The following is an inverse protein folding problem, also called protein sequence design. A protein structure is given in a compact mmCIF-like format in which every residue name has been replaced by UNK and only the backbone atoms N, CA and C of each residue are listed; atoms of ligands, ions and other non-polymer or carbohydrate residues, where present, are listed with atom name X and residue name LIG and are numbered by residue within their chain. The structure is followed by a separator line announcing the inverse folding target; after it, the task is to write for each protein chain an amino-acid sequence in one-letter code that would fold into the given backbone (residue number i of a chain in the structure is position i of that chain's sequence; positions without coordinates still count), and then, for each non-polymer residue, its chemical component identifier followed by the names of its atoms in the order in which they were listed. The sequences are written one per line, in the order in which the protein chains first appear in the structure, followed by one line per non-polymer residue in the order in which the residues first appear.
data_IF_177244026631
#
_entry.id   IF_177244026631
#
_cell.length_a   1.000
_cell.length_b   1.000
_cell.length_c   1.000
_cell.angle_alpha   90.00
_cell.angle_beta   90.00
_cell.angle_gamma   90.00
#
_symmetry.space_group_name_H-M   'P 1'
#
loop_
_entity.id
_entity.type
_entity.pdbx_description
1 polymer ?
#
# COMPACT_ATOMS: atom_id res chain seq x y z
N UNK A 1 -21.07 11.36 -0.96
CA UNK A 1 -20.84 9.27 -2.07
C UNK A 1 -21.76 9.20 -2.07
N UNK A 2 -23.06 8.77 -1.53
CA UNK A 2 -24.04 8.22 -2.39
C UNK A 2 -24.72 8.69 -3.62
N UNK A 3 -24.85 10.38 -3.38
CA UNK A 3 -25.56 11.14 -4.79
C UNK A 3 -24.44 11.04 -5.74
N UNK A 4 -23.12 10.66 -5.79
CA UNK A 4 -22.08 10.51 -6.38
C UNK A 4 -21.75 9.38 -7.28
N UNK A 5 -22.17 8.23 -6.54
CA UNK A 5 -22.19 6.75 -7.28
C UNK A 5 -23.33 6.33 -7.68
N UNK A 6 -24.51 7.18 -7.53
CA UNK A 6 -25.73 6.98 -7.86
C UNK A 6 -25.61 7.97 -9.30
N UNK A 7 -25.05 8.72 -9.42
CA UNK A 7 -24.82 9.75 -10.75
C UNK A 7 -23.74 9.10 -11.72
N UNK A 8 -22.72 8.56 -11.10
CA UNK A 8 -21.56 8.05 -11.96
C UNK A 8 -21.50 6.30 -12.32
N UNK A 9 -22.62 5.91 -11.69
CA UNK A 9 -22.29 4.40 -11.56
C UNK A 9 -20.58 3.72 -11.63
N UNK A 10 -20.69 3.61 -13.14
CA UNK A 10 -19.27 2.37 -13.15
C UNK A 10 -18.39 3.24 -13.42
N UNK A 11 -18.14 4.42 -13.49
CA UNK A 11 -16.89 5.41 -13.47
C UNK A 11 -16.85 5.74 -11.65
N UNK A 12 -17.80 5.98 -11.33
CA UNK A 12 -17.96 6.75 -9.88
C UNK A 12 -17.35 4.80 -9.20
N UNK A 13 -17.28 3.93 -9.64
CA UNK A 13 -17.24 2.71 -8.85
C UNK A 13 -15.52 2.32 -9.31
N UNK A 14 -15.07 2.63 -10.68
CA UNK A 14 -13.50 2.56 -10.83
C UNK A 14 -12.89 3.82 -10.01
N UNK A 15 -13.50 4.81 -9.93
CA UNK A 15 -12.80 5.78 -8.71
C UNK A 15 -12.48 5.91 -8.25
N UNK A 16 -13.55 4.68 -6.81
CA UNK A 16 -13.31 4.50 -5.49
C UNK A 16 -11.84 3.41 -5.41
N UNK A 17 -11.36 3.21 -6.88
CA UNK A 17 -10.53 2.07 -6.75
C UNK A 17 -8.93 3.01 -6.26
N UNK A 18 -9.03 3.95 -6.57
CA UNK A 18 -7.83 5.13 -6.80
C UNK A 18 -7.79 5.50 -5.11
N UNK A 19 -8.60 5.81 -4.73
CA UNK A 19 -9.16 5.85 -3.37
C UNK A 19 -7.93 5.15 -2.35
N UNK A 20 -8.32 3.72 -2.43
CA UNK A 20 -7.60 2.57 -1.75
C UNK A 20 -5.98 2.73 -2.07
N UNK A 21 -5.32 3.61 -3.00
CA UNK A 21 -4.02 3.33 -3.40
C UNK A 21 -3.28 4.28 -1.77
N UNK A 22 -4.54 5.54 -1.57
CA UNK A 22 -4.16 5.96 -0.45
C UNK A 22 -3.82 5.36 0.98
N UNK A 23 -4.88 4.17 0.88
CA UNK A 23 -4.83 3.11 2.09
C UNK A 23 -3.50 2.71 2.19
N UNK A 24 -2.84 2.51 1.33
CA UNK A 24 -1.94 1.54 1.13
C UNK A 24 -0.59 2.04 1.97
N UNK A 25 -0.54 3.33 2.14
CA UNK A 25 0.34 4.13 2.41
C UNK A 25 1.12 3.83 4.36
N UNK A 26 -0.38 3.88 4.79
CA UNK A 26 -0.97 3.19 6.22
C UNK A 26 -0.41 2.02 6.80
N UNK A 27 -0.78 0.90 5.71
CA UNK A 27 -0.39 -0.24 6.07
C UNK A 27 0.87 -0.26 6.35
N UNK A 28 1.89 0.04 5.39
CA UNK A 28 3.18 -0.10 5.18
C UNK A 28 3.89 0.48 6.59
N UNK A 29 3.05 1.25 7.01
CA UNK A 29 3.83 2.36 8.14
C UNK A 29 3.06 1.21 9.58
N UNK A 30 2.50 0.11 9.18
CA UNK A 30 1.95 -0.31 10.58
C UNK A 30 2.79 -1.66 10.25
N UNK A 31 3.42 -2.26 9.16
CA UNK A 31 3.95 -3.54 8.83
C UNK A 31 5.39 -2.87 9.12
N UNK A 32 5.73 -1.72 9.90
CA UNK A 32 7.52 -1.73 10.36
C UNK A 32 7.26 -1.67 11.70
N UNK A 33 5.92 -2.31 12.37
CA UNK A 33 6.40 -2.48 13.80
C UNK A 33 7.57 -3.35 14.17
N UNK A 34 8.49 -3.94 13.60
CA UNK A 34 9.68 -4.57 14.29
C UNK A 34 10.99 -3.30 14.29
N UNK A 35 10.97 -1.76 14.25
CA UNK A 35 11.74 -1.33 14.28
C UNK A 35 11.33 -0.08 15.03
N UNK A 36 10.21 0.46 15.19
CA UNK A 36 9.52 1.49 16.13
C UNK A 36 8.06 0.98 16.95
N UNK A 37 8.46 1.85 18.07
CA UNK A 37 7.25 1.41 19.20
C UNK A 37 5.85 2.20 18.53
N UNK A 38 4.55 1.07 18.77
CA UNK A 38 3.46 1.59 18.79
C UNK A 38 3.03 3.11 18.64
N UNK A 39 3.62 3.20 20.26
CA UNK A 39 3.07 5.12 20.48
C UNK A 39 3.46 6.28 19.30
N UNK A 40 4.92 6.11 18.96
CA UNK A 40 5.70 6.63 17.79
C UNK A 40 5.13 7.10 16.82
N UNK A 41 4.64 5.82 16.22
CA UNK A 41 3.52 5.69 14.68
C UNK A 41 2.78 6.04 15.01
N UNK A 42 2.09 5.84 16.06
CA UNK A 42 0.20 6.61 16.33
C UNK A 42 0.47 8.38 16.56
N UNK A 43 1.45 8.70 17.63
CA UNK A 43 1.74 10.50 17.24
C UNK A 43 2.09 10.86 16.05
N UNK A 44 3.12 10.35 15.61
CA UNK A 44 3.32 10.73 14.21
C UNK A 44 2.58 10.91 12.97
N UNK A 45 1.77 9.78 13.11
CA UNK A 45 0.22 9.52 11.88
C UNK A 45 -0.86 10.37 12.47
N UNK A 46 -1.09 10.54 13.50
CA UNK A 46 -1.85 11.09 13.94
C UNK A 46 -1.82 12.96 14.59
N UNK A 47 -0.96 13.81 14.23
CA UNK A 47 0.26 14.85 14.73
C UNK A 47 0.22 15.31 13.18
N UNK A 48 1.09 14.85 12.44
CA UNK A 48 1.79 14.93 11.37
C UNK A 48 0.95 14.83 9.78
N UNK A 49 1.09 13.41 9.99
CA UNK A 49 1.18 12.56 8.56
C UNK A 49 -0.63 13.00 8.14
N UNK A 50 -1.31 12.80 9.44
CA UNK A 50 -3.35 13.04 9.28
C UNK A 50 -3.60 14.00 8.46
N UNK A 51 -2.90 15.27 9.02
CA UNK A 51 -3.53 16.87 8.86
C UNK A 51 -3.31 17.40 7.96
N UNK A 52 -1.91 17.15 7.53
CA UNK A 52 -1.20 17.07 5.86
C UNK A 52 -1.60 16.37 5.16
N UNK A 53 -1.94 15.11 5.22
CA UNK A 53 -2.96 14.30 4.09
C UNK A 53 -4.12 15.19 3.86
N UNK A 54 -4.95 15.38 4.75
CA UNK A 54 -6.37 16.23 4.69
C UNK A 54 -5.75 17.37 4.23
N UNK A 55 -5.38 18.51 4.38
CA UNK A 55 -5.02 19.79 4.43
C UNK A 55 -4.52 19.53 2.58
N UNK A 56 -3.41 18.68 1.94
CA UNK A 56 -3.46 18.44 0.90
C UNK A 56 -4.87 18.50 -0.42
N UNK A 57 -5.16 16.52 -0.12
CA UNK A 57 -6.28 16.90 -0.40
C UNK A 57 -7.70 17.90 -0.49
N UNK A 58 -7.76 18.49 0.39
CA UNK A 58 -8.58 20.10 0.73
C UNK A 58 -8.57 20.75 -0.54
N UNK A 59 -7.01 20.79 -0.47
CA UNK A 59 -6.46 21.94 -1.37
C UNK A 59 -6.49 21.51 -2.72
N UNK A 60 -6.06 20.33 -3.49
CA UNK A 60 -6.23 19.94 -4.57
C UNK A 60 -8.07 19.67 -4.91
N UNK A 61 -8.89 19.48 -4.28
CA UNK A 61 -10.36 19.67 -4.18
C UNK A 61 -10.93 20.99 -4.68
N UNK A 62 -10.33 21.85 -3.51
CA UNK A 62 -10.57 23.47 -3.87
C UNK A 62 -10.24 23.66 -5.42
N UNK A 63 -8.90 23.10 -5.66
CA UNK A 63 -8.06 24.03 -7.21
C UNK A 63 -9.00 23.67 -7.76
N UNK A 64 -9.15 21.87 -9.01
CA UNK A 64 -10.52 21.28 -9.14
C UNK A 64 -11.46 21.74 -9.27
N UNK A 65 -12.26 22.22 -8.21
CA UNK A 65 -13.22 22.74 -8.38
C UNK A 65 -14.02 24.50 -8.96
N UNK A 66 -12.29 25.11 -8.76
CA UNK A 66 -12.54 26.31 -9.71
C UNK A 66 -12.03 26.09 -11.25
N UNK A 67 -11.07 25.22 -11.87
CA UNK A 67 -10.71 25.52 -12.74
C UNK A 67 -11.29 23.66 -13.44
N UNK A 68 -12.24 23.56 -13.85
CA UNK A 68 -13.07 22.36 -14.45
C UNK A 68 -12.54 22.08 -16.27
N UNK A 69 -11.42 22.94 -16.93
CA UNK A 69 -11.06 22.65 -17.94
C UNK A 69 -9.81 22.43 -17.46
N UNK A 70 -9.57 20.98 -17.62
CA UNK A 70 -8.09 20.54 -17.44
C UNK A 70 -7.90 20.45 -18.69
N UNK A 71 -7.22 21.39 -19.32
CA UNK A 71 -6.62 21.54 -21.26
C UNK A 71 -5.25 21.58 -20.76
N UNK A 72 -4.71 21.24 -19.92
CA UNK A 72 -3.08 21.11 -19.74
C UNK A 72 -2.60 19.35 -19.73
N UNK A 73 -1.48 19.49 -20.53
CA UNK A 73 -1.04 18.21 -20.71
C UNK A 73 0.06 17.62 -19.74
N UNK A 74 0.06 18.12 -18.33
CA UNK A 74 0.27 17.41 -17.28
C UNK A 74 -0.77 16.93 -16.19
N UNK A 75 -0.96 15.29 -16.64
CA UNK A 75 -1.31 13.94 -16.17
C UNK A 75 -1.63 13.52 -14.80
N UNK A 76 -0.64 14.41 -13.53
CA UNK A 76 -0.50 14.46 -12.33
C UNK A 76 -1.03 15.50 -11.61
N UNK A 77 -2.47 15.52 -11.13
CA UNK A 77 -3.64 16.89 -10.49
C UNK A 77 -2.65 17.14 -9.66
N UNK A 78 -2.11 16.56 -9.11
CA UNK A 78 -0.74 17.17 -7.72
C UNK A 78 -0.19 18.54 -8.10
N UNK A 79 0.63 18.60 -9.24
CA UNK A 79 1.52 19.56 -9.88
C UNK A 79 1.01 20.41 -10.45
N UNK A 80 -0.22 20.44 -10.82
CA UNK A 80 -1.05 21.54 -11.77
C UNK A 80 -2.00 22.22 -10.16
N UNK A 81 -1.92 22.03 -9.21
CA UNK A 81 -2.80 22.54 -7.97
C UNK A 81 -1.26 23.77 -7.28
N UNK A 82 0.12 23.36 -7.68
CA UNK A 82 0.75 24.01 -7.34
C UNK A 82 1.53 25.54 -8.38
N UNK A 83 1.72 26.21 -7.57
CA UNK A 83 2.02 27.48 -8.50
C UNK A 83 3.74 27.71 -9.02
N UNK A 84 3.80 28.24 -10.24
CA UNK A 84 4.93 27.61 -10.91
C UNK A 84 6.34 28.13 -10.27
N UNK A 85 6.01 28.91 -9.54
CA UNK A 85 7.63 29.58 -9.16
C UNK A 85 7.73 28.11 -7.67
N UNK A 86 7.08 28.00 -7.17
CA UNK A 86 7.31 26.36 -6.48
C UNK A 86 7.45 25.43 -6.51
N UNK A 87 7.53 24.54 -7.94
CA UNK A 87 6.89 23.63 -8.73
C UNK A 87 8.01 22.95 -8.22
N UNK A 88 8.86 23.28 -9.16
CA UNK A 88 10.56 22.91 -9.24
C UNK A 88 11.10 22.09 -7.12
N UNK A 89 10.95 23.25 -6.71
CA UNK A 89 11.25 22.93 -5.48
C UNK A 89 11.07 21.54 -4.53
N UNK A 90 8.91 21.42 -4.55
CA UNK A 90 8.29 20.45 -4.19
C UNK A 90 8.83 19.41 -5.20
N UNK A 91 8.97 18.97 -6.40
CA UNK A 91 9.39 18.21 -7.31
C UNK A 91 10.68 17.02 -6.45
N UNK A 92 11.68 18.14 -6.33
CA UNK A 92 12.64 17.41 -5.70
C UNK A 92 12.36 16.78 -4.36
N UNK A 93 12.07 17.36 -3.35
CA UNK A 93 11.46 16.97 -2.24
C UNK A 93 10.17 16.00 -2.44
N UNK A 94 9.55 15.92 -3.54
CA UNK A 94 8.10 14.27 -3.86
C UNK A 94 9.39 13.34 -4.31
N UNK A 95 10.52 13.34 -5.21
CA UNK A 95 11.33 12.68 -5.51
C UNK A 95 11.92 12.29 -4.39
N UNK A 96 12.64 12.84 -3.44
CA UNK A 96 13.40 12.45 -2.09
C UNK A 96 12.70 11.54 -1.28
N UNK A 97 10.98 12.07 -1.00
CA UNK A 97 10.10 11.69 -0.16
C UNK A 97 10.02 9.77 -1.16
N UNK A 98 9.83 9.88 -2.34
CA UNK A 98 9.95 8.34 -2.52
C UNK A 98 10.96 8.18 -2.85
N UNK A 99 12.32 7.87 -2.77
CA UNK A 99 13.04 7.32 -2.38
C UNK A 99 13.42 6.71 -1.15
N UNK A 100 12.86 7.29 -0.16
CA UNK A 100 12.53 7.21 1.46
C UNK A 100 11.54 6.55 1.53
N UNK A 101 10.56 6.32 0.57
CA UNK A 101 9.74 5.16 0.22
C UNK A 101 10.01 3.82 0.42
N UNK A 102 10.72 3.74 -1.06
CA UNK A 102 11.32 2.84 -1.49
C UNK A 102 12.52 2.38 -0.33
N UNK A 103 13.08 2.89 0.50
CA UNK A 103 13.65 2.45 1.18
C UNK A 103 13.30 1.43 2.16
N UNK A 104 12.22 2.60 2.93
CA UNK A 104 11.11 1.36 3.71
C UNK A 104 10.45 0.25 3.44
N UNK A 105 9.82 0.27 2.25
CA UNK A 105 9.58 -1.29 1.74
C UNK A 105 10.49 -2.65 1.79
N UNK A 106 11.75 -2.19 1.42
CA UNK A 106 12.89 -3.03 1.23
C UNK A 106 12.97 -3.44 2.36
N UNK A 107 13.24 -2.29 3.65
CA UNK A 107 13.45 -3.14 4.59
C UNK A 107 12.62 -3.28 5.29
N UNK A 108 10.97 -3.17 4.93
CA UNK A 108 10.39 -4.33 5.42
C UNK A 108 10.07 -5.66 4.91
N UNK A 109 10.08 -6.00 3.53
CA UNK A 109 10.45 -7.02 2.86
C UNK A 109 11.88 -7.79 3.87
N UNK A 110 12.64 -7.23 4.41
CA UNK A 110 13.69 -8.03 4.74
C UNK A 110 12.96 -8.63 6.17
N UNK A 111 12.49 -7.72 7.29
CA UNK A 111 11.89 -7.98 8.18
C UNK A 111 10.71 -9.19 8.40
N UNK A 112 10.29 -9.11 7.09
CA UNK A 112 8.93 -10.40 6.59
C UNK A 112 9.58 -11.61 6.46
N UNK A 113 10.62 -11.39 5.63
CA UNK A 113 11.33 -12.98 5.11
C UNK A 113 12.44 -13.42 6.06
N UNK A 114 12.69 -12.61 7.13
CA UNK A 114 12.99 -13.30 8.37
C UNK A 114 12.21 -13.94 9.35
N UNK A 115 11.17 -13.40 9.38
CA UNK A 115 10.00 -14.02 10.14
C UNK A 115 9.43 -14.96 9.45
N UNK A 116 9.43 -15.27 7.90
CA UNK A 116 9.21 -16.30 7.78
C UNK A 116 9.87 -17.34 7.37
N UNK A 117 11.55 -17.11 7.32
CA UNK A 117 12.35 -18.39 7.83
C UNK A 117 12.36 -18.49 9.03
N UNK A 118 12.34 -17.72 10.58
CA UNK A 118 12.40 -18.28 11.69
C UNK A 118 10.55 -19.38 11.46
N UNK A 119 10.05 -19.03 10.63
CA UNK A 119 8.29 -20.01 10.99
C UNK A 119 8.57 -21.26 9.92
N UNK A 120 9.81 -21.56 9.16
CA UNK A 120 10.38 -22.62 8.45
C UNK A 120 9.75 -22.81 7.05
N UNK A 121 8.73 -21.61 6.92
CA UNK A 121 8.33 -21.62 5.34
C UNK A 121 8.71 -21.10 4.37
N UNK A 122 10.42 -20.38 4.53
CA UNK A 122 11.06 -20.07 3.34
C UNK A 122 12.63 -21.12 3.56
N UNK A 123 13.05 -21.24 2.43
CA UNK A 123 14.19 -21.74 2.34
C UNK A 123 15.21 -20.71 2.82
N UNK A 124 16.58 -21.64 3.60
CA UNK A 124 17.67 -20.80 4.26
C UNK A 124 18.37 -19.50 3.71
N UNK A 125 18.17 -18.57 3.57
CA UNK A 125 19.07 -17.20 3.36
C UNK A 125 19.60 -16.81 3.80
N UNK A 126 21.11 -16.59 3.54
CA UNK A 126 21.61 -16.08 4.59
C UNK A 126 21.70 -14.87 4.69
N UNK A 127 21.65 -14.70 5.96
CA UNK A 127 21.42 -13.34 6.32
C UNK A 127 22.79 -12.74 6.82
N UNK A 128 22.79 -11.22 6.50
CA UNK A 128 24.25 -10.60 6.55
C UNK A 128 23.80 -9.88 7.50
N UNK A 129 24.44 -9.74 8.71
CA UNK A 129 24.30 -8.42 9.65
C UNK A 129 25.04 -7.97 9.38
N UNK A 130 24.38 -6.46 9.06
CA UNK A 130 25.33 -5.47 8.69
C UNK A 130 25.79 -5.12 10.16
N UNK A 131 25.51 -4.80 11.25
CA UNK A 131 25.97 -4.49 12.39
C UNK A 131 25.94 -5.48 13.37
N UNK A 132 27.07 -5.86 14.51
CA UNK A 132 27.03 -6.51 15.72
C UNK A 132 26.39 -6.17 16.67
N UNK A 133 25.72 -4.61 16.77
CA UNK A 133 25.65 -4.06 18.10
C UNK A 133 24.19 -3.59 17.88
N UNK A 134 23.42 -3.81 17.00
CA UNK A 134 21.81 -2.98 16.57
C UNK A 134 21.19 -4.39 15.79
N UNK A 135 20.12 -5.63 16.98
CA UNK A 135 19.44 -6.05 16.23
C UNK A 135 18.67 -6.17 14.90
N UNK A 136 17.98 -4.62 14.62
CA UNK A 136 17.47 -4.18 13.58
C UNK A 136 17.58 -4.43 12.26
N UNK A 137 19.24 -4.02 12.09
CA UNK A 137 19.49 -3.91 10.86
C UNK A 137 19.81 -4.88 9.94
N UNK A 138 19.12 -5.71 9.27
CA UNK A 138 19.07 -6.69 8.85
C UNK A 138 19.29 -6.38 7.07
N UNK A 139 20.52 -7.36 6.73
CA UNK A 139 20.31 -7.19 5.27
C UNK A 139 20.28 -8.13 4.51
N UNK A 140 19.69 -8.82 3.58
CA UNK A 140 19.80 -10.12 2.46
C UNK A 140 20.06 -10.16 1.24
N UNK A 141 21.30 -9.78 1.02
CA UNK A 141 21.69 -9.78 -0.46
C UNK A 141 21.05 -10.09 -1.74
N UNK A 142 20.53 -11.58 -1.19
CA UNK A 142 20.03 -12.37 -2.11
C UNK A 142 18.44 -11.70 -2.68
N UNK A 143 17.92 -11.27 -1.47
CA UNK A 143 17.00 -10.74 -2.01
C UNK A 143 16.37 -9.24 -2.16
N UNK A 144 17.53 -8.63 -2.22
CA UNK A 144 17.80 -7.02 -2.22
C UNK A 144 18.11 -7.10 -4.42
N UNK A 145 18.42 -8.27 -4.51
CA UNK A 145 19.13 -8.22 -5.95
C UNK A 145 17.48 -9.01 -6.66
N UNK A 146 16.91 -9.91 -6.07
CA UNK A 146 16.14 -10.30 -6.41
C UNK A 146 14.44 -8.94 -6.79
N UNK A 147 14.53 -8.45 -5.55
CA UNK A 147 13.69 -6.93 -5.60
C UNK A 147 14.03 -5.94 -6.69
N UNK A 148 15.36 -5.89 -7.12
CA UNK A 148 16.10 -4.81 -7.94
C UNK A 148 15.60 -5.35 -9.16
N UNK A 149 16.04 -6.94 -9.70
CA UNK A 149 15.09 -7.81 -10.86
C UNK A 149 13.90 -7.53 -11.18
N UNK A 150 13.18 -7.46 -10.31
CA UNK A 150 11.40 -7.79 -10.05
C UNK A 150 11.07 -6.34 -10.41
N UNK A 151 11.82 -5.43 -9.90
CA UNK A 151 11.23 -4.45 -9.72
C UNK A 151 11.72 -3.39 -11.12
N UNK A 152 12.34 -3.44 -11.50
CA UNK A 152 13.01 -3.60 -13.33
C UNK A 152 12.10 -4.49 -14.23
N UNK A 153 11.66 -5.42 -14.19
CA UNK A 153 10.89 -6.42 -15.10
C UNK A 153 9.14 -5.75 -14.88
N UNK A 154 8.77 -5.04 -13.60
CA UNK A 154 7.49 -4.58 -13.46
C UNK A 154 7.72 -3.58 -14.20
N UNK A 155 8.83 -2.77 -14.13
CA UNK A 155 8.64 -1.29 -14.63
C UNK A 155 8.50 -0.66 -16.35
N UNK A 156 9.11 -2.14 -16.79
CA UNK A 156 9.54 -2.44 -18.05
C UNK A 156 8.44 -2.62 -18.97
N UNK A 157 7.28 -3.67 -17.91
CA UNK A 157 6.08 -4.45 -18.39
C UNK A 157 5.15 -3.68 -18.74
N UNK A 158 5.05 -2.73 -17.74
CA UNK A 158 3.73 -2.07 -17.24
C UNK A 158 3.98 -0.86 -18.32
N UNK A 159 4.93 -0.14 -18.60
CA UNK A 159 5.02 1.16 -19.11
C UNK A 159 4.37 2.29 -18.33
N UNK A 160 3.25 2.22 -18.26
CA UNK A 160 2.31 3.10 -17.84
C UNK A 160 1.57 2.72 -16.36
N UNK A 161 1.98 4.31 -15.66
CA UNK A 161 2.14 4.06 -14.42
C UNK A 161 0.47 4.09 -13.54
N UNK A 162 -0.74 4.35 -14.29
CA UNK A 162 -1.75 4.11 -14.02
C UNK A 162 -2.27 2.70 -13.51
N UNK A 163 -1.72 1.75 -14.97
CA UNK A 163 -1.84 0.18 -15.09
C UNK A 163 -0.93 -0.32 -13.48
N UNK A 164 0.09 0.08 -13.25
CA UNK A 164 1.19 -0.39 -12.43
C UNK A 164 0.08 -0.25 -10.88
N UNK A 165 -0.38 1.45 -10.81
CA UNK A 165 -1.29 1.36 -9.51
C UNK A 165 -2.34 0.94 -9.36
N UNK A 166 -2.88 0.34 -10.35
CA UNK A 166 -4.25 -0.50 -10.30
C UNK A 166 -4.26 -1.88 -9.91
N UNK A 167 -2.56 -2.58 -10.69
CA UNK A 167 -2.39 -3.53 -10.15
C UNK A 167 -1.64 -3.67 -8.67
N UNK A 168 -1.35 -2.70 -8.33
CA UNK A 168 -0.94 -3.04 -6.96
C UNK A 168 -1.84 -2.76 -6.14
N UNK A 169 -2.76 -2.02 -6.17
CA UNK A 169 -3.80 -2.04 -5.17
C UNK A 169 -4.89 -3.02 -5.34
N UNK A 170 -4.81 -3.71 -6.30
CA UNK A 170 -5.69 -5.21 -5.97
C UNK A 170 -4.82 -5.75 -5.01
N UNK A 171 -3.40 -6.24 -5.39
CA UNK A 171 -2.67 -6.94 -3.96
C UNK A 171 -3.10 -6.29 -3.12
N UNK A 172 -2.75 -5.29 -2.71
CA UNK A 172 -3.12 -4.48 -1.29
C UNK A 172 -4.09 -4.86 -0.93
N UNK A 173 -6.02 -4.31 -1.41
CA UNK A 173 -7.33 -4.88 -1.19
C UNK A 173 -7.32 -6.22 -0.59
N UNK A 174 -6.57 -7.13 -1.71
CA UNK A 174 -6.15 -8.38 -1.25
C UNK A 174 -5.75 -8.93 0.28
N UNK A 175 -4.71 -8.53 0.49
CA UNK A 175 -4.07 -8.45 1.31
C UNK A 175 -4.57 -7.76 2.86
N UNK A 176 -5.47 -6.34 2.81
CA UNK A 176 -6.64 -6.33 3.46
C UNK A 176 -7.59 -6.74 3.90
N UNK A 177 -8.31 -8.00 2.47
CA UNK A 177 -9.07 -8.77 3.02
C UNK A 177 -8.62 -9.77 4.01
N UNK A 178 -7.57 -10.24 3.78
CA UNK A 178 -7.32 -11.45 4.54
C UNK A 178 -7.14 -11.18 5.90
N UNK A 179 -5.99 -10.20 5.63
CA UNK A 179 -5.96 -9.67 7.46
C UNK A 179 -7.28 -9.46 8.03
N UNK A 180 -7.76 -8.67 7.44
CA UNK A 180 -9.59 -8.76 8.27
C UNK A 180 -10.15 -9.97 8.58
N UNK A 181 -10.29 -10.92 7.42
CA UNK A 181 -10.44 -11.83 7.86
C UNK A 181 -10.15 -12.64 9.06
N UNK A 182 -8.31 -12.37 9.15
CA UNK A 182 -7.61 -13.04 10.17
C UNK A 182 -8.15 -12.45 11.61
N UNK A 183 -8.33 -11.36 11.55
CA UNK A 183 -8.62 -10.52 12.56
C UNK A 183 -9.42 -11.32 13.63
N UNK A 184 -11.00 -11.57 13.28
CA UNK A 184 -11.70 -12.57 14.37
C UNK A 184 -11.52 -13.08 14.96
N UNK A 185 -10.24 -13.93 14.19
CA UNK A 185 -9.77 -15.41 15.14
C UNK A 185 -8.56 -14.83 16.57
N UNK A 186 -7.65 -13.81 15.88
CA UNK A 186 -7.39 -12.83 17.18
C UNK A 186 -8.09 -12.10 17.93
N UNK A 187 -8.73 -12.02 17.96
CA UNK A 187 -9.90 -10.82 18.96
C UNK A 187 -10.25 -12.64 19.75
N UNK A 188 -10.72 -13.83 19.05
CA UNK A 188 -11.27 -14.60 20.06
C UNK A 188 -10.45 -15.11 20.64
N UNK A 189 -9.02 -15.83 20.12
CA UNK A 189 -8.19 -16.51 20.68
C UNK A 189 -7.20 -15.64 21.57
N UNK A 190 -6.99 -14.36 20.93
CA UNK A 190 -5.72 -13.53 21.69
C UNK A 190 -6.32 -12.76 22.77
N UNK A 191 -7.30 -11.85 22.41
CA UNK A 191 -8.03 -11.18 23.42
C UNK A 191 -9.13 -11.61 24.02
N UNK A 192 -9.62 -12.93 24.31
CA UNK A 192 -10.36 -13.87 24.63
C UNK A 192 -12.22 -12.88 25.03
N UNK A 193 -12.46 -12.35 23.90
CA UNK A 193 -13.66 -11.26 23.32
C UNK A 193 -14.42 -12.39 22.73
N UNK A 194 -16.02 -11.57 22.77
CA UNK A 194 -17.21 -12.30 22.58
C UNK A 194 -17.20 -12.71 21.20
N UNK A 195 -17.68 -13.65 20.51
CA UNK A 195 -17.62 -13.72 19.46
C UNK A 195 -18.71 -12.44 18.61
N UNK A 196 -19.65 -12.55 19.48
CA UNK A 196 -20.64 -11.38 18.77
C UNK A 196 -19.74 -10.33 18.32
N UNK A 197 -18.90 -9.97 18.93
CA UNK A 197 -18.29 -8.23 18.67
C UNK A 197 -16.85 -8.66 18.07
N UNK A 198 -16.14 -9.90 17.56
CA UNK A 198 -15.81 -10.22 16.61
C UNK A 198 -16.24 -10.36 15.21
N UNK A 199 -17.83 -10.90 15.15
CA UNK A 199 -18.53 -11.05 14.28
C UNK A 199 -18.93 -9.63 13.36
N UNK A 200 -19.59 -8.91 14.41
CA UNK A 200 -19.54 -7.51 14.25
C UNK A 200 -18.28 -6.58 13.34
N UNK A 201 -16.90 -6.23 14.02
CA UNK A 201 -16.33 -6.26 13.36
C UNK A 201 -15.78 -6.95 12.05
N UNK A 202 -16.07 -7.62 11.79
CA UNK A 202 -15.73 -8.76 10.39
C UNK A 202 -16.80 -8.04 9.13
N UNK A 203 -18.39 -8.18 9.86
CA UNK A 203 -19.17 -7.90 8.99
C UNK A 203 -19.19 -6.08 8.86
N UNK A 204 -18.90 -5.15 9.19
CA UNK A 204 -18.88 -3.99 9.36
C UNK A 204 -17.31 -3.94 8.67
N UNK A 205 -15.99 -3.99 8.64
CA UNK A 205 -15.50 -4.03 8.15
C UNK A 205 -15.32 -4.66 6.63
N UNK A 206 -15.45 -6.03 6.67
CA UNK A 206 -15.36 -6.93 5.79
C UNK A 206 -16.10 -6.58 4.65
N UNK A 207 -17.31 -6.05 5.00
CA UNK A 207 -18.32 -5.48 3.46
C UNK A 207 -17.55 -4.18 3.04
N UNK A 208 -17.04 -2.87 3.95
CA UNK A 208 -16.38 -2.56 3.34
C UNK A 208 -15.68 -2.83 2.39
N UNK A 209 -14.65 -3.61 2.44
CA UNK A 209 -13.52 -4.13 1.68
C UNK A 209 -13.82 -5.35 0.85
N UNK A 210 -14.94 -6.02 1.17
CA UNK A 210 -15.74 -6.63 -0.07
C UNK A 210 -16.38 -5.68 -1.14
N UNK A 211 -16.52 -4.73 -0.77
CA UNK A 211 -17.14 -3.82 -2.06
C UNK A 211 -16.02 -2.96 -2.85
N UNK A 212 -14.97 -2.93 -1.92
CA UNK A 212 -13.65 -2.22 -2.44
C UNK A 212 -13.18 -3.26 -3.50
N UNK A 213 -13.03 -4.32 -3.10
CA UNK A 213 -12.07 -5.64 -3.54
C UNK A 213 -13.46 -6.40 -5.58
N UNK A 214 -14.44 -6.33 -4.94
CA UNK A 214 -15.68 -5.92 -6.00
C UNK A 214 -15.09 -5.31 -6.89
N UNK A 215 -15.21 -3.70 -6.71
CA UNK A 215 -14.68 -2.94 -7.48
C UNK A 215 -13.33 -3.11 -8.20
N UNK A 216 -12.45 -3.34 -7.33
CA UNK A 216 -11.10 -3.54 -8.12
C UNK A 216 -10.88 -4.79 -8.58
N UNK A 217 -11.74 -6.06 -8.80
CA UNK A 217 -12.36 -7.15 -9.55
C UNK A 217 -12.46 -6.65 -10.72
N UNK A 218 -13.29 -5.62 -11.36
CA UNK A 218 -13.21 -5.26 -12.55
C UNK A 218 -12.10 -4.84 -13.54
N UNK A 219 -10.96 -4.44 -12.88
CA UNK A 219 -9.39 -3.61 -13.35
C UNK A 219 -8.78 -4.60 -13.37
N UNK A 220 -9.47 -6.08 -12.97
CA UNK A 220 -8.12 -7.57 -13.10
C UNK A 220 -8.02 -7.56 -14.59
N UNK A 221 -8.29 -7.39 -15.92
CA UNK A 221 -7.85 -7.06 -17.03
C UNK A 221 -6.89 -6.31 -17.66
N UNK A 222 -7.00 -5.13 -16.90
CA UNK A 222 -5.75 -4.15 -17.55
C UNK A 222 -4.43 -4.61 -16.75
N UNK A 223 -4.11 -5.30 -16.09
CA UNK A 223 -2.53 -6.21 -15.25
C UNK A 223 -2.57 -6.65 -13.95
N UNK A 224 -3.91 -6.53 -13.45
CA UNK A 224 -3.89 -7.12 -12.00
C UNK A 224 -3.39 -8.23 -11.74
N UNK A 225 -3.29 -9.19 -12.72
CA UNK A 225 -3.08 -10.82 -12.65
C UNK A 225 -1.45 -10.84 -12.39
N UNK A 226 -1.01 -10.03 -12.33
CA UNK A 226 1.02 -9.48 -12.30
C UNK A 226 1.03 -9.96 -10.84
N UNK A 227 0.35 -9.52 -10.22
CA UNK A 227 0.60 -9.77 -8.57
C UNK A 227 0.38 -10.65 -7.98
N UNK A 228 -0.58 -11.44 -8.57
CA UNK A 228 -1.57 -12.69 -8.20
C UNK A 228 0.03 -13.93 -9.07
N UNK A 229 0.02 -13.69 -10.21
CA UNK A 229 1.07 -14.45 -10.64
C UNK A 229 2.34 -14.46 -10.21
N UNK A 230 3.02 -13.87 -9.71
CA UNK A 230 3.95 -13.03 -8.57
C UNK A 230 3.95 -14.12 -7.17
N UNK A 231 2.68 -13.88 -6.82
CA UNK A 231 2.16 -14.10 -5.00
C UNK A 231 2.73 -15.86 -5.63
N UNK A 232 1.63 -16.57 -6.41
CA UNK A 232 1.73 -17.86 -6.92
C UNK A 232 2.84 -18.55 -6.94
N UNK A 233 4.29 -18.01 -7.83
CA UNK A 233 5.80 -18.08 -8.00
C UNK A 233 6.21 -18.31 -6.08
N UNK A 234 6.28 -17.32 -5.85
CA UNK A 234 6.45 -17.16 -4.56
C UNK A 234 5.97 -18.42 -2.93
N UNK A 235 5.17 -18.63 -3.50
CA UNK A 235 4.26 -19.40 -2.78
C UNK A 235 4.80 -21.17 -3.36
N UNK A 236 4.94 -21.48 -4.49
CA UNK A 236 5.58 -22.76 -5.26
C UNK A 236 6.74 -23.06 -4.47
N UNK A 237 7.53 -21.26 -4.20
CA UNK A 237 9.08 -21.34 -3.98
C UNK A 237 8.95 -22.36 -2.01
N UNK A 238 7.85 -21.61 -1.55
CA UNK A 238 7.66 -22.05 -0.33
C UNK A 238 7.24 -23.35 0.17
N UNK A 239 6.57 -23.98 -0.91
CA UNK A 239 6.37 -25.34 -0.66
C UNK A 239 7.22 -26.51 -0.83
N UNK A 240 8.24 -25.77 -1.70
CA UNK A 240 9.30 -26.58 -1.94
C UNK A 240 10.39 -26.65 -0.85
#
# INVERSE_FOLDING_TARGET
MYKFLKKTRREGWMSLGGILLCITGSEAMSADFGHFTQLSIKVAFTSVVYPSLILAYMGQAAYLSKHHFIDTEYHIGFYVSVPEKIRWPVLVIAILAAVVGSQAIITCTFSIIKQCSALGCFPPVKIVHTSSKIHGQIYIPGINWILMILCMAVTIGFRDTKRMGNASGLAVITMMLVTTCLMPLVIIICWHCCVSLALSFLLFFGSIEALYFSASLIKFLEGAWVPIALSLIFLLIMYV
#
